data_IF_585748183549
#
_entry.id   IF_585748183549
#
_cell.length_a   1.000
_cell.length_b   1.000
_cell.length_c   1.000
_cell.angle_alpha   90.00
_cell.angle_beta   90.00
_cell.angle_gamma   90.00
#
_symmetry.space_group_name_H-M   'P 1'
#
loop_
_entity.id
_entity.type
_entity.pdbx_description
1 polymer ?
#
# COMPACT_ATOMS: atom_id res chain seq x y z
N UNK A 1 15.35 5.67 11.57
CA UNK A 1 14.43 6.34 11.93
C UNK A 1 13.24 6.78 10.97
N UNK A 2 12.24 6.68 11.38
CA UNK A 2 11.20 7.14 10.95
C UNK A 2 11.16 7.91 9.50
N UNK A 3 10.65 7.48 8.65
CA UNK A 3 10.76 8.20 7.30
C UNK A 3 9.65 9.41 6.92
N UNK A 4 9.83 10.67 7.35
CA UNK A 4 8.87 11.75 6.70
C UNK A 4 8.76 11.59 5.23
N UNK A 5 7.88 12.12 4.36
CA UNK A 5 7.66 11.89 2.81
C UNK A 5 8.63 13.04 2.30
N UNK A 6 8.70 14.12 3.11
CA UNK A 6 9.45 15.26 2.82
C UNK A 6 11.38 14.38 2.54
N UNK A 7 11.80 13.37 3.45
CA UNK A 7 12.95 12.84 3.26
C UNK A 7 12.96 11.56 2.08
N UNK A 8 12.03 10.98 2.19
CA UNK A 8 11.75 10.04 1.04
C UNK A 8 11.42 11.00 -0.23
N UNK A 9 11.12 11.91 -0.33
CA UNK A 9 11.20 12.54 -2.11
C UNK A 9 12.20 12.98 -2.28
N UNK A 10 13.13 13.79 -1.11
CA UNK A 10 14.31 14.47 -1.53
C UNK A 10 15.53 13.68 -1.49
N UNK A 11 15.34 12.33 -0.72
CA UNK A 11 16.61 11.32 -0.96
C UNK A 11 16.40 10.91 -2.11
N UNK A 12 15.44 10.62 -2.80
CA UNK A 12 15.02 9.73 -3.77
C UNK A 12 14.81 10.91 -5.37
N UNK A 13 15.48 11.92 -4.87
CA UNK A 13 15.19 13.27 -5.96
C UNK A 13 13.81 13.18 -6.87
N UNK A 14 12.58 12.90 -6.20
CA UNK A 14 11.36 13.46 -6.64
C UNK A 14 10.99 14.57 -5.83
N UNK A 15 10.49 15.15 -7.41
CA UNK A 15 9.42 16.79 -6.47
C UNK A 15 8.27 16.52 -5.64
N UNK A 16 7.67 16.89 -4.65
CA UNK A 16 6.64 17.31 -4.35
C UNK A 16 5.43 17.74 -5.49
N UNK A 17 4.62 17.49 -5.77
CA UNK A 17 3.68 18.16 -7.04
C UNK A 17 2.75 18.18 -6.27
N UNK A 18 1.94 17.81 -5.21
CA UNK A 18 1.14 18.04 -4.69
C UNK A 18 0.02 16.79 -3.91
N UNK A 19 -0.88 17.22 -2.94
CA UNK A 19 -1.28 16.29 -1.92
C UNK A 19 -2.83 16.53 -1.89
N UNK A 20 -3.78 15.47 -1.60
CA UNK A 20 -5.36 15.47 -1.73
C UNK A 20 -5.76 14.75 -0.69
N UNK A 21 -6.71 14.67 0.25
CA UNK A 21 -7.26 13.76 0.78
C UNK A 21 -7.24 12.65 0.64
N UNK A 22 -7.73 11.35 1.02
CA UNK A 22 -8.15 10.14 0.40
C UNK A 22 -9.75 10.40 -0.05
N UNK A 23 -10.05 9.44 -1.18
CA UNK A 23 -11.33 10.01 -1.96
C UNK A 23 -11.33 11.42 -3.12
N UNK A 24 -10.36 12.15 -2.82
CA UNK A 24 -10.76 13.16 -3.57
C UNK A 24 -9.82 13.26 -4.84
N UNK A 25 -10.83 14.56 -5.36
CA UNK A 25 -9.75 14.20 -7.13
C UNK A 25 -8.33 14.78 -7.56
N UNK A 26 -7.64 14.12 -7.90
CA UNK A 26 -5.97 14.43 -8.22
C UNK A 26 -5.96 15.30 -9.40
N UNK A 27 -5.93 16.07 -10.01
CA UNK A 27 -6.08 17.02 -10.82
C UNK A 27 -4.87 16.80 -11.80
N UNK A 28 -3.77 16.34 -11.39
CA UNK A 28 -2.52 15.55 -12.19
C UNK A 28 -2.94 14.46 -13.31
N UNK A 29 -2.91 14.50 -14.95
CA UNK A 29 -2.21 13.68 -16.17
C UNK A 29 -0.82 13.32 -15.85
N UNK A 30 -0.27 13.46 -14.90
CA UNK A 30 0.94 13.53 -15.38
C UNK A 30 1.53 11.58 -14.90
N UNK A 31 2.38 11.08 -15.13
CA UNK A 31 3.01 10.29 -14.52
C UNK A 31 3.75 10.35 -13.42
N UNK A 32 4.11 9.11 -13.01
CA UNK A 32 4.86 9.86 -11.17
C UNK A 32 4.29 8.55 -10.05
N UNK A 33 4.89 9.07 -8.80
CA UNK A 33 4.78 8.33 -7.99
C UNK A 33 3.54 8.80 -6.72
N UNK A 34 2.54 7.92 -6.17
CA UNK A 34 1.56 8.27 -4.82
C UNK A 34 2.36 7.62 -3.56
N UNK A 35 2.02 8.58 -2.82
CA UNK A 35 2.07 7.84 -1.35
C UNK A 35 0.96 8.23 -0.04
N UNK A 36 0.68 7.57 0.10
CA UNK A 36 -0.55 7.06 1.43
C UNK A 36 0.02 7.34 2.64
N UNK A 37 -0.44 8.31 3.36
CA UNK A 37 0.12 8.62 4.76
C UNK A 37 -0.88 8.62 5.61
N UNK A 38 -0.50 8.50 6.59
CA UNK A 38 -1.26 8.80 7.93
C UNK A 38 -1.49 10.81 8.44
N UNK A 39 -0.34 11.05 7.93
CA UNK A 39 -0.13 12.73 7.77
C UNK A 39 -0.70 13.46 6.77
N UNK A 40 -1.28 15.13 7.49
CA UNK A 40 -1.52 15.82 6.24
C UNK A 40 -0.39 16.70 6.04
N UNK A 41 0.46 16.53 6.79
CA UNK A 41 1.92 17.85 6.39
C UNK A 41 3.43 16.45 5.91
N UNK A 42 3.25 16.79 4.81
CA UNK A 42 5.02 16.28 4.37
C UNK A 42 6.29 16.25 5.11
N UNK A 43 6.26 17.43 6.40
CA UNK A 43 7.57 16.93 7.22
C UNK A 43 7.21 16.25 8.55
N UNK A 44 5.83 16.26 8.58
CA UNK A 44 5.48 15.19 9.80
C UNK A 44 5.32 13.88 10.17
N UNK A 45 6.06 13.09 10.93
CA UNK A 45 5.77 11.79 11.40
C UNK A 45 4.46 11.64 12.37
N UNK A 46 2.99 11.55 12.23
CA UNK A 46 2.07 11.08 12.25
C UNK A 46 2.16 9.86 12.47
N UNK A 47 1.65 9.12 13.11
CA UNK A 47 1.86 7.38 14.00
C UNK A 47 1.23 7.23 14.86
N UNK A 48 0.33 5.60 14.72
CA UNK A 48 -1.12 5.24 15.07
C UNK A 48 -0.18 3.68 15.92
N UNK A 49 0.16 3.58 16.97
CA UNK A 49 0.59 2.84 18.26
C UNK A 49 -0.11 1.37 17.42
N UNK A 50 -1.70 1.75 17.71
CA UNK A 50 -2.52 0.16 16.78
C UNK A 50 -3.05 0.25 15.82
N UNK A 51 -3.21 0.07 14.68
CA UNK A 51 -4.38 0.07 13.33
C UNK A 51 -5.83 -0.10 13.78
N UNK A 52 -6.73 0.52 13.72
CA UNK A 52 -8.19 -0.08 13.83
C UNK A 52 -8.37 -0.38 12.31
N UNK A 53 -9.05 -1.76 12.19
CA UNK A 53 -9.57 -2.42 11.10
C UNK A 53 -10.72 -2.59 11.07
N UNK A 54 -11.72 -2.63 10.49
CA UNK A 54 -12.84 -2.30 9.60
C UNK A 54 -13.68 -3.33 9.38
N UNK A 55 -14.35 -4.20 10.66
CA UNK A 55 -14.86 -5.44 10.35
C UNK A 55 -15.81 -5.36 9.44
N UNK A 56 -16.89 -4.39 9.22
CA UNK A 56 -17.62 -4.31 8.07
C UNK A 56 -16.71 -4.60 6.27
N UNK A 57 -15.54 -3.44 6.52
CA UNK A 57 -14.87 -3.68 5.25
C UNK A 57 -14.16 -5.29 5.03
N UNK A 58 -13.59 -5.93 6.14
CA UNK A 58 -13.14 -7.00 6.38
C UNK A 58 -13.97 -8.23 6.04
N UNK A 59 -15.26 -8.55 6.65
CA UNK A 59 -16.74 -9.40 5.93
C UNK A 59 -17.07 -8.99 5.01
N UNK A 60 -17.12 -7.98 4.03
CA UNK A 60 -17.80 -7.51 2.80
C UNK A 60 -16.87 -8.48 2.14
N UNK A 61 -15.46 -8.26 2.23
CA UNK A 61 -13.72 -9.08 1.48
C UNK A 61 -14.47 -10.48 1.62
N UNK A 62 -14.57 -11.22 2.68
CA UNK A 62 -14.34 -12.55 2.98
C UNK A 62 -16.06 -13.01 2.15
N UNK A 63 -16.75 -12.21 2.14
CA UNK A 63 -18.14 -12.93 1.47
C UNK A 63 -18.04 -12.40 0.01
N UNK A 64 -17.36 -11.65 -0.40
CA UNK A 64 -16.91 -11.05 -1.74
C UNK A 64 -15.92 -12.56 -2.10
N UNK A 65 -15.26 -13.03 -1.47
CA UNK A 65 -14.16 -14.12 -1.75
C UNK A 65 -15.37 -15.36 -2.26
N UNK A 66 -16.01 -15.17 -1.26
CA UNK A 66 -17.42 -16.90 -1.04
C UNK A 66 -18.37 -17.07 -2.23
N UNK A 67 -18.24 -15.53 -2.64
CA UNK A 67 -19.44 -15.70 -4.07
C UNK A 67 -18.67 -16.41 -5.19
N UNK A 68 -17.14 -16.65 -5.48
CA UNK A 68 -16.55 -17.31 -6.57
C UNK A 68 -15.87 -18.66 -6.00
N UNK A 69 -17.25 -19.23 -5.01
CA UNK A 69 -16.52 -20.71 -4.64
C UNK A 69 -15.02 -21.08 -3.99
N UNK A 70 -14.71 -19.25 -3.53
CA UNK A 70 -12.99 -19.60 -2.68
C UNK A 70 -13.06 -19.28 -1.29
N UNK A 71 -12.34 -19.35 -0.79
CA UNK A 71 -12.13 -19.17 0.90
C UNK A 71 -10.44 -18.34 1.33
N UNK A 72 -10.55 -16.97 1.88
CA UNK A 72 -9.36 -16.79 2.07
C UNK A 72 -8.75 -17.78 2.80
N UNK A 73 -7.57 -17.58 2.78
CA UNK A 73 -6.72 -19.00 3.98
C UNK A 73 -5.86 -17.98 4.48
N UNK A 74 -5.21 -18.39 5.77
CA UNK A 74 -4.86 -17.88 6.56
C UNK A 74 -3.61 -18.89 6.73
N UNK A 75 -2.62 -19.27 6.76
CA UNK A 75 -1.68 -20.36 6.88
C UNK A 75 -2.10 -21.55 6.56
N UNK A 76 -2.54 -21.70 5.38
CA UNK A 76 -3.23 -22.37 4.89
C UNK A 76 -4.84 -23.44 5.91
N UNK A 77 -5.47 -22.45 6.52
CA UNK A 77 -6.52 -22.84 6.91
C UNK A 77 -7.83 -21.61 6.49
N UNK A 78 -8.57 -22.08 6.61
CA UNK A 78 -9.53 -20.74 6.47
C UNK A 78 -9.77 -19.91 7.54
N UNK A 79 -9.54 -18.52 7.39
CA UNK A 79 -9.78 -17.43 7.74
C UNK A 79 -10.55 -16.89 7.93
N UNK A 80 -10.88 -16.20 9.39
CA UNK A 80 -12.19 -15.24 9.45
C UNK A 80 -11.67 -14.17 9.85
N UNK A 81 -12.64 -13.67 10.22
CA UNK A 81 -12.25 -11.92 10.61
C UNK A 81 -11.31 -11.73 11.24
N UNK A 82 -11.19 -12.18 12.71
CA UNK A 82 -10.37 -12.01 13.39
C UNK A 82 -9.21 -12.50 13.53
N UNK A 83 -8.62 -13.93 12.57
CA UNK A 83 -7.86 -14.01 12.25
C UNK A 83 -6.86 -13.20 11.24
N UNK A 84 -7.67 -12.52 9.83
CA UNK A 84 -7.54 -11.38 9.13
C UNK A 84 -6.91 -10.54 9.57
N UNK A 85 -7.38 -10.02 11.02
CA UNK A 85 -7.20 -8.47 11.71
C UNK A 85 -5.61 -8.97 12.29
N UNK A 86 -5.77 -9.97 13.40
CA UNK A 86 -4.56 -10.25 13.97
C UNK A 86 -3.08 -10.64 12.94
N UNK A 87 -3.58 -10.75 11.20
CA UNK A 87 -2.29 -11.23 10.78
C UNK A 87 -2.51 -9.69 9.91
N UNK A 88 -3.20 -8.82 10.06
CA UNK A 88 -2.80 -7.89 9.30
C UNK A 88 -2.14 -6.61 10.71
N UNK A 89 -2.03 -6.59 11.66
CA UNK A 89 -1.71 -6.37 12.47
C UNK A 89 0.15 -6.67 12.71
N UNK A 90 0.28 -7.41 12.75
CA UNK A 90 1.34 -8.30 12.34
C UNK A 90 2.15 -7.58 10.81
N UNK A 91 2.13 -6.63 10.54
CA UNK A 91 2.15 -5.83 9.30
C UNK A 91 2.62 -4.23 9.63
N UNK A 92 1.78 -3.93 10.38
CA UNK A 92 2.09 -2.18 11.09
C UNK A 92 2.92 -1.53 11.38
N UNK A 93 3.18 -0.45 11.44
CA UNK A 93 4.48 -0.16 11.79
C UNK A 93 3.94 1.03 12.83
N UNK A 94 4.09 0.76 14.16
CA UNK A 94 3.67 1.80 15.38
C UNK A 94 3.88 2.91 15.08
N UNK A 95 5.34 3.33 14.70
CA UNK A 95 6.36 4.46 14.23
C UNK A 95 6.31 5.05 12.86
N UNK A 96 5.63 4.47 11.74
CA UNK A 96 5.62 5.31 10.54
C UNK A 96 4.54 5.84 10.21
N UNK A 97 4.78 7.14 9.27
CA UNK A 97 3.34 7.68 9.21
C UNK A 97 2.96 6.91 7.38
N UNK A 98 3.64 6.40 6.60
CA UNK A 98 3.45 6.03 5.43
C UNK A 98 2.59 4.75 5.25
N UNK A 99 2.22 4.09 4.37
CA UNK A 99 0.93 2.98 4.77
C UNK A 99 1.40 2.78 3.17
N UNK A 100 1.44 3.37 2.09
CA UNK A 100 0.96 2.90 0.90
C UNK A 100 2.34 3.54 0.06
N UNK A 101 3.14 2.91 -0.63
CA UNK A 101 4.08 3.67 -2.23
C UNK A 101 3.31 2.82 -3.06
N UNK A 102 3.05 3.83 -4.08
CA UNK A 102 2.55 3.49 -5.68
C UNK A 102 3.27 3.99 -6.63
N UNK A 103 3.27 3.44 -7.35
CA UNK A 103 3.80 4.22 -9.15
C UNK A 103 2.45 4.32 -10.25
N UNK A 104 2.28 5.29 -11.03
CA UNK A 104 1.70 5.74 -11.86
C UNK A 104 2.62 6.01 -13.30
N UNK A 105 2.49 5.02 -14.19
CA UNK A 105 3.32 5.24 -15.30
C UNK A 105 4.13 4.30 -15.81
N UNK A 106 5.06 4.23 -16.68
CA UNK A 106 5.39 5.37 -17.21
C UNK A 106 4.86 5.45 -18.66
N UNK A 107 3.62 4.74 -18.74
CA UNK A 107 3.56 4.97 -19.92
C UNK A 107 2.16 6.22 -19.86
N UNK A 108 1.67 7.22 -20.44
CA UNK A 108 0.79 8.24 -20.36
C UNK A 108 -0.93 7.91 -20.03
N UNK A 109 -1.20 7.00 -20.27
CA UNK A 109 -2.58 6.43 -20.11
C UNK A 109 -2.41 6.05 -19.26
N UNK A 110 -1.42 5.66 -17.64
CA UNK A 110 -1.63 5.47 -16.71
C UNK A 110 -1.54 6.58 -15.45
N UNK A 111 -2.02 7.73 -15.53
CA UNK A 111 -1.83 8.75 -14.96
C UNK A 111 -2.09 8.69 -13.76
N UNK A 112 -1.14 9.18 -12.82
CA UNK A 112 -1.10 9.45 -11.23
C UNK A 112 -2.58 9.39 -10.98
N UNK A 113 -3.75 10.79 -11.72
CA UNK A 113 -5.39 10.86 -11.34
C UNK A 113 -5.89 9.50 -11.54
N UNK A 114 -5.47 8.11 -12.83
CA UNK A 114 -6.64 7.14 -13.13
C UNK A 114 -5.82 6.09 -11.82
N UNK A 115 -4.51 5.82 -11.44
CA UNK A 115 -4.52 5.04 -10.62
C UNK A 115 -4.38 5.35 -9.35
N UNK A 116 -4.64 6.43 -8.55
CA UNK A 116 -5.53 6.79 -7.26
C UNK A 116 -6.67 6.93 -7.77
N UNK A 117 -7.29 7.38 -8.84
CA UNK A 117 -8.67 6.78 -8.78
C UNK A 117 -9.50 5.42 -8.58
N UNK A 118 -8.63 4.77 -9.85
CA UNK A 118 -8.87 3.48 -9.73
C UNK A 118 -8.54 2.42 -8.30
N UNK A 119 -7.78 2.88 -7.43
CA UNK A 119 -7.38 2.46 -6.10
C UNK A 119 -8.65 2.87 -5.36
N UNK A 120 -9.45 4.21 -5.45
CA UNK A 120 -10.73 4.46 -4.90
C UNK A 120 -11.63 3.27 -5.02
N UNK A 121 -11.60 3.15 -6.32
CA UNK A 121 -13.15 2.21 -7.10
C UNK A 121 -12.86 0.68 -6.62
N UNK A 122 -11.97 0.65 -6.57
CA UNK A 122 -11.51 -1.22 -6.52
C UNK A 122 -11.88 -1.43 -5.35
N UNK A 123 -13.29 -2.62 -5.58
CA UNK A 123 -13.75 -2.80 -4.19
C UNK A 123 -12.25 -3.61 -3.96
N UNK A 124 -12.34 -4.00 -2.43
CA UNK A 124 -11.41 -4.87 -1.56
C UNK A 124 -11.70 -6.45 -1.94
N UNK A 125 -10.63 -7.33 -2.60
CA UNK A 125 -11.06 -8.48 -3.09
C UNK A 125 -11.11 -9.03 -4.62
N UNK A 126 -11.15 -7.89 -5.18
CA UNK A 126 -11.34 -8.08 -6.72
C UNK A 126 -9.47 -7.86 -7.12
N UNK A 127 -9.60 -8.95 -7.75
CA UNK A 127 -7.92 -9.12 -8.53
C UNK A 127 -7.76 -7.57 -9.67
N UNK A 128 -8.46 -7.11 -9.96
CA UNK A 128 -8.72 -5.62 -10.76
C UNK A 128 -7.45 -4.95 -10.47
N UNK A 129 -7.14 -3.63 -11.04
CA UNK A 129 -5.95 -2.96 -11.20
C UNK A 129 -6.24 -1.90 -9.57
N UNK A 130 -4.75 -2.51 -8.84
CA UNK A 130 -4.54 -2.53 -7.65
C UNK A 130 -4.62 -3.55 -6.53
N UNK A 131 -5.05 -4.84 -6.73
CA UNK A 131 -4.85 -5.81 -5.92
C UNK A 131 -3.68 -5.82 -5.22
N UNK A 132 -2.61 -5.09 -5.50
CA UNK A 132 -1.49 -4.82 -4.96
C UNK A 132 -1.42 -4.15 -3.25
N UNK A 133 -1.94 -3.08 -3.61
CA UNK A 133 -2.17 -2.39 -2.06
C UNK A 133 -3.90 -1.84 -1.44
N UNK A 134 -4.44 -3.22 -1.78
CA UNK A 134 -5.80 -3.37 -0.94
C UNK A 134 -6.30 -3.58 0.40
N UNK A 135 -5.15 -3.45 1.15
CA UNK A 135 -5.08 -3.55 2.48
C UNK A 135 -5.40 -2.28 3.22
N UNK A 136 -5.08 -1.55 2.71
CA UNK A 136 -5.42 -0.36 2.95
C UNK A 136 -6.76 0.35 3.25
N UNK A 137 -7.43 -0.41 2.47
CA UNK A 137 -9.21 -0.62 2.43
C UNK A 137 -9.37 -1.34 3.39
N UNK A 138 -8.96 -1.79 4.35
CA UNK A 138 -8.98 -2.63 5.52
C UNK A 138 -9.10 -1.49 6.92
N UNK A 139 -8.45 -0.49 6.56
CA UNK A 139 -8.40 0.62 7.75
C UNK A 139 -9.69 0.94 8.29
N UNK A 140 -9.82 0.80 9.23
CA UNK A 140 -11.12 1.87 9.56
C UNK A 140 -11.17 3.27 9.11
N UNK A 141 -10.13 3.77 9.39
CA UNK A 141 -9.90 5.55 9.44
C UNK A 141 -9.64 5.58 7.64
N UNK A 142 -9.74 5.13 7.02
CA UNK A 142 -9.21 5.15 5.40
C UNK A 142 -9.26 6.96 4.71
N UNK A 143 -10.51 7.15 5.33
CA UNK A 143 -11.20 8.61 5.17
C UNK A 143 -10.39 9.77 5.44
N UNK A 144 -9.83 9.64 6.37
CA UNK A 144 -9.03 10.46 7.40
C UNK A 144 -7.15 10.38 6.33
N UNK A 145 -7.13 9.46 5.98
CA UNK A 145 -5.42 9.38 5.18
C UNK A 145 -5.43 10.50 4.03
N UNK A 146 -4.09 10.74 3.74
CA UNK A 146 -3.86 11.90 2.48
C UNK A 146 -2.71 11.12 1.73
N UNK A 147 -3.21 11.58 0.16
CA UNK A 147 -2.75 11.35 -1.03
C UNK A 147 -1.97 12.10 -1.23
N UNK A 148 -0.50 11.93 -1.16
CA UNK A 148 1.14 13.11 -1.50
C UNK A 148 1.23 12.40 -2.74
N UNK A 149 1.43 12.93 -3.65
CA UNK A 149 2.11 12.68 -5.01
C UNK A 149 2.99 13.20 -5.86
N UNK A 150 4.05 12.88 -6.76
CA UNK A 150 5.53 13.19 -7.51
C UNK A 150 4.90 12.98 -8.77
N UNK A 151 4.77 14.42 -9.55
CA UNK A 151 4.85 14.01 -11.04
C UNK A 151 6.49 13.45 -11.70
N UNK A 152 6.14 12.37 -12.07
CA UNK A 152 8.01 12.03 -13.15
C UNK A 152 7.91 11.27 -13.98
N UNK A 153 9.10 11.75 -15.10
CA UNK A 153 8.71 10.69 -16.43
C UNK A 153 10.45 10.71 -16.91
N UNK A 154 11.19 10.52 -15.60
CA UNK A 154 12.72 10.08 -16.07
C UNK A 154 12.80 9.15 -16.38
N UNK A 155 13.95 8.72 -16.86
CA UNK A 155 14.60 7.64 -17.32
C UNK A 155 14.15 6.43 -16.45
N UNK A 156 14.91 6.74 -15.43
CA UNK A 156 15.19 6.08 -14.02
C UNK A 156 13.68 5.72 -13.39
N UNK A 157 12.57 5.26 -14.02
CA UNK A 157 11.39 5.61 -13.49
C UNK A 157 10.91 4.43 -12.69
N UNK A 158 12.05 2.94 -12.97
CA UNK A 158 11.16 2.04 -12.44
C UNK A 158 12.04 1.42 -11.61
N UNK A 159 13.48 2.54 -11.58
CA UNK A 159 14.30 2.58 -10.42
C UNK A 159 13.82 3.06 -9.02
N UNK A 160 12.92 4.46 -9.72
CA UNK A 160 12.26 4.99 -8.68
C UNK A 160 11.63 4.16 -7.65
N UNK A 161 11.12 3.46 -7.84
CA UNK A 161 9.67 3.13 -6.96
C UNK A 161 10.81 1.66 -6.16
N UNK A 162 11.98 1.20 -6.86
CA UNK A 162 12.64 0.29 -5.99
C UNK A 162 13.23 1.40 -5.04
N UNK A 163 13.80 2.58 -5.13
CA UNK A 163 14.10 3.39 -4.32
C UNK A 163 13.75 3.90 -3.44
N UNK A 164 12.34 4.31 -3.56
CA UNK A 164 11.50 4.77 -2.57
C UNK A 164 11.34 3.13 -1.51
N UNK A 165 10.85 2.42 -1.91
CA UNK A 165 10.56 1.35 -0.91
C UNK A 165 11.79 0.66 -0.34
N UNK A 166 12.54 0.75 -1.08
CA UNK A 166 14.45 0.44 -0.31
C UNK A 166 14.64 1.34 0.96
N UNK A 167 14.49 2.35 0.71
CA UNK A 167 14.68 3.60 1.40
C UNK A 167 13.85 3.85 2.70
N UNK A 168 12.53 3.06 2.56
CA UNK A 168 11.57 2.84 3.62
C UNK A 168 12.28 1.82 4.14
N UNK A 169 12.51 1.17 3.88
CA UNK A 169 12.64 -0.36 4.19
C UNK A 169 14.05 -0.15 5.25
N UNK A 170 15.14 0.55 5.05
CA UNK A 170 16.56 0.84 5.59
C UNK A 170 16.17 1.63 6.74
N UNK A 171 14.98 2.51 6.92
CA UNK A 171 14.50 3.15 8.11
C UNK A 171 13.63 2.80 9.11
N UNK A 172 13.11 1.79 8.86
CA UNK A 172 12.64 0.96 9.85
C UNK A 172 13.16 1.26 10.94
N UNK A 173 12.60 1.43 11.90
CA UNK A 173 13.50 1.24 13.54
C UNK A 173 13.27 -0.84 13.98
N UNK A 174 14.22 -0.42 14.80
CA UNK A 174 14.57 -2.00 14.93
C UNK A 174 13.31 -2.85 15.63
N UNK A 175 13.02 -1.66 16.69
CA UNK A 175 11.85 -2.24 17.46
C UNK A 175 10.81 -2.53 16.77
N UNK A 176 9.93 -1.83 15.58
CA UNK A 176 8.98 -2.31 14.04
C UNK A 176 9.50 -3.99 14.05
N UNK A 177 10.92 -3.90 12.82
CA UNK A 177 11.16 -4.92 12.41
C UNK A 177 11.04 -6.23 13.25
N UNK A 178 10.79 -5.74 14.54
CA UNK A 178 11.37 -7.14 15.64
C UNK A 178 9.92 -7.83 16.04
N UNK A 179 9.01 -7.11 15.59
CA UNK A 179 7.53 -7.43 15.96
C UNK A 179 7.01 -8.16 14.60
N UNK A 180 7.13 -7.43 13.13
CA UNK A 180 6.91 -7.62 11.93
C UNK A 180 7.00 -9.17 12.01
N UNK A 181 5.82 -9.40 11.39
CA UNK A 181 6.03 -11.11 11.19
C UNK A 181 6.62 -11.72 9.57
N UNK A 182 7.36 -10.44 8.64
CA UNK A 182 7.89 -10.59 7.96
C UNK A 182 8.81 -9.56 8.33
N UNK A 183 10.26 -9.63 8.86
CA UNK A 183 11.38 -8.97 8.97
C UNK A 183 12.45 -8.58 7.95
N UNK A 184 11.89 -9.70 6.76
CA UNK A 184 12.98 -9.25 5.64
C UNK A 184 12.53 -7.69 5.03
N UNK A 185 11.60 -8.59 4.60
CA UNK A 185 10.38 -7.69 3.54
C UNK A 185 9.52 -6.93 4.43
N UNK A 186 10.03 -5.77 4.90
CA UNK A 186 9.28 -4.77 5.56
C UNK A 186 9.17 -3.94 4.30
N UNK A 187 8.14 -3.72 3.81
CA UNK A 187 7.45 -2.74 2.91
C UNK A 187 6.68 -2.23 3.54
N UNK A 188 6.08 -1.00 3.18
CA UNK A 188 5.15 -0.38 3.77
C UNK A 188 3.56 -1.38 4.09
N UNK A 189 2.53 -0.93 4.93
CA UNK A 189 1.86 -1.89 5.34
C UNK A 189 0.87 -2.47 4.11
N UNK A 190 0.45 -1.61 3.10
CA UNK A 190 -0.45 -2.05 2.15
C UNK A 190 0.74 -2.47 0.88
N UNK A 191 2.13 -2.35 1.03
CA UNK A 191 2.72 -2.98 -0.26
C UNK A 191 3.20 -4.69 0.12
N UNK A 192 2.62 -5.31 -0.71
CA UNK A 192 2.73 -6.82 -0.29
C UNK A 192 3.74 -7.36 -1.71
N UNK A 193 4.12 -6.67 -1.91
CA UNK A 193 5.34 -6.95 -3.03
C UNK A 193 6.18 -5.75 -3.45
N UNK A 194 7.82 -5.73 -4.09
CA UNK A 194 8.49 -5.41 -4.73
C UNK A 194 9.23 -5.26 -5.74
N UNK A 195 9.26 -5.58 -6.65
CA UNK A 195 10.01 -5.42 -8.07
C UNK A 195 11.35 -4.88 -8.15
N UNK A 196 12.18 -6.02 -7.80
CA UNK A 196 13.66 -5.82 -7.98
C UNK A 196 13.71 -5.76 -9.57
N UNK A 197 14.52 -4.74 -9.74
CA UNK A 197 14.84 -4.71 -11.77
C UNK A 197 16.33 -5.17 -11.82
N UNK A 198 16.95 -5.24 -10.45
CA UNK A 198 18.63 -6.06 -10.72
C UNK A 198 18.84 -7.18 -10.83
N UNK A 199 17.35 -7.70 -10.52
CA UNK A 199 17.06 -9.28 -9.95
C UNK A 199 15.82 -9.93 -10.70
N UNK A 200 15.51 -9.05 -12.06
CA UNK A 200 14.55 -9.15 -12.95
C UNK A 200 13.34 -9.76 -11.80
N UNK A 201 12.94 -9.56 -10.81
CA UNK A 201 12.11 -10.81 -10.07
C UNK A 201 11.33 -9.57 -8.93
N UNK A 202 9.83 -10.74 -8.41
CA UNK A 202 9.15 -9.94 -7.76
C UNK A 202 9.73 -10.42 -6.43
N UNK A 203 9.77 -9.53 -5.24
CA UNK A 203 10.13 -10.08 -3.81
C UNK A 203 8.42 -9.92 -3.07
N UNK A 204 7.83 -11.00 -2.60
CA UNK A 204 6.88 -10.77 -1.82
C UNK A 204 6.94 -10.78 -0.31
N UNK A 205 6.28 -10.14 0.31
CA UNK A 205 5.95 -10.16 1.85
C UNK A 205 5.69 -11.58 2.17
N UNK A 206 5.91 -12.21 2.66
CA UNK A 206 5.37 -13.18 3.46
C UNK A 206 4.59 -13.18 4.50
N UNK A 207 3.30 -13.24 3.76
CA UNK A 207 1.88 -12.47 4.96
C UNK A 207 0.94 -13.33 4.85
N UNK A 208 1.24 -15.05 4.29
CA UNK A 208 0.47 -16.37 4.10
C UNK A 208 -1.09 -16.30 4.00
N UNK A 209 -1.35 -15.20 3.77
CA UNK A 209 -2.71 -14.64 3.45
C UNK A 209 -2.73 -15.03 1.69
N UNK A 210 -3.86 -15.97 1.40
CA UNK A 210 -3.81 -16.77 -0.04
C UNK A 210 -5.44 -16.55 -0.45
N UNK A 211 -5.76 -16.78 -1.56
CA UNK A 211 -6.93 -16.84 -2.25
C UNK A 211 -7.48 -15.33 -2.08
N UNK A 212 -7.21 -14.27 -1.81
CA UNK A 212 -7.24 -12.88 -1.32
C UNK A 212 -7.90 -12.05 -2.55
N UNK A 213 -8.13 -12.34 -3.67
CA UNK A 213 -8.72 -11.45 -4.81
C UNK A 213 -9.81 -12.56 -5.42
N UNK A 214 -10.48 -12.14 -6.74
CA UNK A 214 -10.90 -12.41 -7.61
C UNK A 214 -11.21 -12.11 -8.93
N UNK A 215 -11.49 -12.34 -9.67
CA UNK A 215 -12.00 -11.52 -11.34
C UNK A 215 -13.50 -11.02 -10.71
N UNK A 216 -13.54 -9.71 -10.14
CA UNK A 216 -15.22 -9.31 -10.01
C UNK A 216 -15.00 -8.76 -11.33
N UNK A 217 -14.97 -8.63 -12.33
CA UNK A 217 -15.54 -8.35 -13.94
C UNK A 217 -16.46 -9.92 -14.38
N UNK A 218 -15.98 -10.98 -13.80
CA UNK A 218 -17.01 -12.27 -14.32
C UNK A 218 -17.59 -13.02 -13.10
N UNK A 219 -18.11 -12.06 -12.19
CA UNK A 219 -18.76 -12.66 -11.20
C UNK A 219 -20.77 -11.35 -11.81
#
# INVERSE_FOLDING_TARGET
>A
MPTTITRLLKTTGLPFSGQVRWGEFINSKACGFYIVALTDNIDKLVCIDKPDFSDIAIQKWIELIKTSGKQIQLDNKVADLLGIKKRLEHFWFPDETIVYIGKAGPNKKRTIRKRVKEYYETKLGCDGKHAGGHWVNTLQNVSSLNVFFSEYSGLDFEEKEEQLILYFMQNVSEKTKNNLFDKVNCYPFANKELYRKSLRTKIRKDHRLTNQTIDCDKL
#
